data_IF_893924774236
#
_entry.id   IF_893924774236
#
_cell.length_a   1.000
_cell.length_b   1.000
_cell.length_c   1.000
_cell.angle_alpha   90.00
_cell.angle_beta   90.00
_cell.angle_gamma   90.00
#
_symmetry.space_group_name_H-M   'P 1'
#
loop_
_entity.id
_entity.type
_entity.pdbx_description
1 polymer ?
#
# COMPACT_ATOMS: atom_id res chain seq x y z
N UNK A 1 -19.69 23.80 -7.07
CA UNK A 1 -18.09 23.65 -6.89
C UNK A 1 -17.65 22.86 -5.46
N UNK A 2 -17.39 21.82 -5.87
CA UNK A 2 -17.16 20.90 -4.44
C UNK A 2 -15.49 21.17 -4.68
N UNK A 3 -14.93 21.69 -3.43
CA UNK A 3 -13.61 21.72 -3.61
C UNK A 3 -13.46 20.27 -2.82
N UNK A 4 -12.62 19.33 -3.65
CA UNK A 4 -11.69 18.47 -4.04
C UNK A 4 -11.64 17.82 -2.00
N UNK A 5 -12.39 17.08 -1.47
CA UNK A 5 -12.27 16.82 -0.37
C UNK A 5 -11.08 15.94 0.36
N UNK A 6 -11.04 15.04 -1.18
CA UNK A 6 -9.81 14.59 -1.25
C UNK A 6 -8.37 14.98 -1.37
N UNK A 7 -8.28 16.22 -2.36
CA UNK A 7 -7.00 17.04 -1.76
C UNK A 7 -6.97 17.62 -0.60
N UNK A 8 -7.75 17.75 0.25
CA UNK A 8 -7.41 18.53 1.76
C UNK A 8 -7.48 17.25 2.78
N UNK A 9 -7.89 16.25 2.22
CA UNK A 9 -7.24 14.78 3.20
C UNK A 9 -5.88 14.23 2.98
N UNK A 10 -5.57 14.75 1.14
CA UNK A 10 -4.26 14.29 0.83
C UNK A 10 -2.57 14.96 1.53
N UNK A 11 -2.97 16.76 1.71
CA UNK A 11 -2.63 17.52 2.16
C UNK A 11 -2.76 17.94 3.86
N UNK A 12 -3.45 17.01 4.25
CA UNK A 12 -3.46 17.39 5.80
C UNK A 12 -2.58 17.12 6.78
N UNK A 13 -2.46 18.52 7.47
CA UNK A 13 -1.52 18.86 8.35
C UNK A 13 -2.09 17.79 9.71
N UNK A 14 -3.07 17.70 9.80
CA UNK A 14 -3.20 16.11 10.86
C UNK A 14 -3.01 14.84 10.96
N UNK A 15 -3.06 15.00 9.28
CA UNK A 15 -2.07 13.24 9.09
C UNK A 15 -0.55 13.53 9.51
N UNK A 16 0.18 14.78 9.77
CA UNK A 16 1.47 14.84 10.04
C UNK A 16 1.68 14.43 11.59
N UNK A 17 0.29 15.27 12.06
CA UNK A 17 0.83 14.89 13.99
C UNK A 17 0.64 13.55 14.00
N UNK A 18 -0.95 12.96 13.32
CA UNK A 18 -1.43 11.71 13.78
C UNK A 18 -0.37 10.45 13.09
N UNK A 19 0.74 10.73 12.31
CA UNK A 19 1.51 9.92 11.99
C UNK A 19 2.65 9.84 13.14
N UNK A 20 3.74 11.07 13.07
CA UNK A 20 4.50 11.80 14.44
C UNK A 20 4.04 10.56 15.59
N UNK A 21 2.85 11.01 15.86
CA UNK A 21 2.49 10.27 17.32
C UNK A 21 2.51 8.48 16.80
N UNK A 22 1.71 8.08 15.64
CA UNK A 22 2.56 6.48 15.16
C UNK A 22 3.64 6.16 15.45
N UNK A 23 4.39 6.88 14.86
CA UNK A 23 5.83 6.52 14.63
C UNK A 23 6.82 6.19 15.96
N UNK A 24 6.25 7.34 17.07
CA UNK A 24 6.28 6.89 17.93
C UNK A 24 6.14 5.77 18.97
N UNK A 25 5.40 4.99 18.27
CA UNK A 25 4.60 4.04 19.04
C UNK A 25 5.71 2.50 18.64
N UNK A 26 5.68 1.55 19.44
CA UNK A 26 6.93 0.77 19.16
C UNK A 26 6.37 -0.18 18.20
N UNK A 27 6.86 -0.92 17.51
CA UNK A 27 6.63 -1.70 16.19
C UNK A 27 5.51 -2.69 16.54
N UNK A 28 5.60 -3.21 15.80
CA UNK A 28 4.53 -4.66 15.63
C UNK A 28 5.48 -5.87 15.69
N UNK A 29 5.70 -6.62 16.99
CA UNK A 29 6.41 -7.60 16.86
C UNK A 29 5.72 -8.58 16.24
N UNK A 30 4.67 -8.44 15.58
CA UNK A 30 3.52 -9.64 15.25
C UNK A 30 3.96 -10.08 14.08
N UNK A 31 4.78 -9.44 12.97
CA UNK A 31 5.40 -10.03 12.01
C UNK A 31 7.10 -10.78 12.02
N UNK A 32 7.45 -10.24 13.38
CA UNK A 32 8.92 -10.97 13.79
C UNK A 32 9.08 -12.35 14.05
N UNK A 33 7.98 -13.00 14.41
CA UNK A 33 7.84 -14.64 14.39
C UNK A 33 7.72 -14.87 13.36
N UNK A 34 8.81 -15.56 12.60
CA UNK A 34 9.28 -16.30 11.73
C UNK A 34 8.20 -18.23 12.48
N UNK A 35 7.60 -18.12 11.89
CA UNK A 35 6.32 -19.21 12.14
C UNK A 35 6.33 -20.04 13.46
N UNK A 36 7.13 -20.47 13.91
CA UNK A 36 6.83 -21.58 14.98
C UNK A 36 6.11 -21.91 16.20
N UNK A 37 6.08 -20.19 16.58
CA UNK A 37 5.38 -20.26 17.99
C UNK A 37 3.95 -19.79 17.74
N UNK A 38 3.17 -19.46 16.31
CA UNK A 38 1.48 -18.87 16.24
C UNK A 38 0.77 -20.36 16.67
N UNK A 39 1.22 -21.27 17.93
CA UNK A 39 0.48 -22.09 18.26
C UNK A 39 -0.48 -21.92 19.44
N UNK A 40 -0.47 -20.24 19.42
CA UNK A 40 -1.43 -19.57 20.51
C UNK A 40 -2.52 -19.25 19.80
N UNK A 41 -3.48 -20.60 19.86
CA UNK A 41 -4.92 -20.51 19.65
C UNK A 41 -5.84 -19.39 20.13
N UNK A 42 -5.16 -18.24 20.62
CA UNK A 42 -6.08 -17.56 21.18
C UNK A 42 -6.04 -15.70 20.87
N UNK A 43 -4.84 -16.24 19.66
CA UNK A 43 -4.92 -14.62 19.07
C UNK A 43 -5.68 -14.25 17.51
N UNK A 44 -7.16 -14.44 17.89
CA UNK A 44 -7.36 -14.23 16.56
C UNK A 44 -7.23 -13.12 15.60
N UNK A 45 -6.83 -12.09 16.25
CA UNK A 45 -6.64 -11.19 15.15
C UNK A 45 -5.26 -11.56 14.21
N UNK A 46 -4.60 -12.27 15.05
CA UNK A 46 -3.29 -12.62 14.39
C UNK A 46 -3.34 -13.95 13.35
N UNK A 47 -4.34 -14.72 13.80
CA UNK A 47 -4.96 -15.48 12.69
C UNK A 47 -5.54 -14.28 11.17
N UNK A 48 -6.14 -13.48 11.43
CA UNK A 48 -6.89 -12.88 10.58
C UNK A 48 -5.74 -12.36 9.64
N UNK A 49 -4.74 -11.83 10.34
CA UNK A 49 -3.60 -11.27 9.77
C UNK A 49 -3.09 -11.89 8.66
N UNK A 50 -2.52 -13.23 9.26
CA UNK A 50 -2.22 -14.19 8.40
C UNK A 50 -2.22 -14.43 7.59
N UNK A 51 -3.81 -14.98 7.70
CA UNK A 51 -4.90 -15.31 6.54
C UNK A 51 -4.96 -14.52 5.33
N UNK A 52 -5.24 -13.40 5.94
CA UNK A 52 -5.31 -11.76 4.49
C UNK A 52 -3.97 -11.58 4.00
N UNK A 53 -2.87 -11.76 4.56
CA UNK A 53 -1.64 -11.45 4.15
C UNK A 53 -1.31 -12.18 3.37
N UNK A 54 -1.34 -13.79 3.10
CA UNK A 54 -1.63 -14.81 2.61
C UNK A 54 -2.36 -14.68 1.16
N UNK A 55 -3.60 -14.54 1.13
CA UNK A 55 -4.53 -13.79 0.07
C UNK A 55 -3.74 -12.71 -0.65
N UNK A 56 -3.61 -11.80 -0.42
CA UNK A 56 -2.69 -10.53 -0.78
C UNK A 56 -1.46 -11.17 -1.45
N UNK A 57 -0.64 -11.71 -0.89
CA UNK A 57 0.46 -12.19 -1.18
C UNK A 57 0.02 -13.30 -2.40
N UNK A 58 -0.82 -13.89 -2.66
CA UNK A 58 -0.96 -14.67 -3.65
C UNK A 58 -2.04 -13.76 -4.94
N UNK A 59 -2.48 -12.96 -4.22
CA UNK A 59 -3.13 -12.51 -5.46
C UNK A 59 -2.23 -11.59 -6.52
N UNK A 60 -0.88 -11.04 -5.82
CA UNK A 60 0.07 -10.29 -6.51
C UNK A 60 0.96 -11.28 -7.27
N UNK A 61 0.81 -12.45 -6.29
CA UNK A 61 2.07 -13.42 -7.00
C UNK A 61 1.23 -13.93 -8.62
N UNK A 62 -0.34 -14.14 -8.53
CA UNK A 62 -0.49 -14.60 -9.90
C UNK A 62 -0.70 -13.60 -10.41
N UNK A 63 -0.85 -12.04 -10.44
CA UNK A 63 -1.10 -11.16 -10.64
C UNK A 63 0.29 -10.89 -11.40
N UNK A 64 0.96 -10.93 -11.23
CA UNK A 64 2.77 -10.65 -11.36
C UNK A 64 3.39 -12.09 -12.41
N UNK A 65 2.86 -13.16 -12.02
CA UNK A 65 2.94 -14.32 -13.31
C UNK A 65 2.51 -14.16 -14.45
N UNK A 66 1.73 -13.49 -14.21
CA UNK A 66 0.81 -13.14 -15.68
C UNK A 66 1.77 -11.90 -16.44
N UNK A 67 2.45 -11.19 -15.81
CA UNK A 67 2.82 -9.70 -16.62
C UNK A 67 4.44 -9.93 -16.69
N UNK A 68 5.06 -11.64 -16.72
CA UNK A 68 6.72 -12.10 -16.20
C UNK A 68 7.67 -10.62 -16.27
N UNK A 69 7.53 -10.10 -14.89
CA UNK A 69 8.23 -9.29 -14.02
C UNK A 69 9.34 -10.16 -13.38
N UNK A 70 10.44 -8.96 -13.47
CA UNK A 70 11.90 -9.43 -12.97
C UNK A 70 11.75 -10.19 -11.56
N UNK A 71 12.36 -11.16 -11.26
CA UNK A 71 12.30 -11.72 -9.92
C UNK A 71 12.74 -11.38 -8.78
N UNK A 72 13.59 -10.61 -9.22
CA UNK A 72 14.59 -9.06 -8.25
C UNK A 72 13.29 -8.29 -7.41
N UNK A 73 12.81 -7.42 -8.39
CA UNK A 73 11.63 -6.33 -8.36
C UNK A 73 10.72 -7.40 -7.53
N UNK A 74 10.09 -8.11 -8.00
CA UNK A 74 8.76 -9.27 -7.34
C UNK A 74 9.50 -9.69 -5.26
N UNK A 75 10.50 -10.03 -5.93
CA UNK A 75 11.36 -10.14 -4.11
C UNK A 75 11.23 -8.82 -3.41
N UNK A 76 11.99 -7.20 -3.95
CA UNK A 76 11.92 -6.42 -3.17
C UNK A 76 10.59 -5.93 -2.77
N UNK A 77 9.37 -6.14 -3.44
CA UNK A 77 7.90 -5.69 -3.58
C UNK A 77 7.29 -6.41 -2.17
N UNK A 78 7.97 -7.58 -2.69
CA UNK A 78 7.22 -8.68 -0.87
C UNK A 78 7.82 -8.21 0.49
N UNK A 79 9.47 -7.67 0.26
CA UNK A 79 10.50 -7.12 1.21
C UNK A 79 9.60 -5.85 1.70
N UNK A 80 9.16 -4.98 1.10
CA UNK A 80 8.54 -3.67 1.11
C UNK A 80 6.86 -3.69 1.67
N UNK A 81 6.37 -4.79 1.27
CA UNK A 81 4.83 -4.99 1.83
C UNK A 81 5.00 -5.50 3.33
N UNK A 82 5.95 -6.57 3.53
CA UNK A 82 6.56 -6.86 4.58
C UNK A 82 6.74 -6.16 5.52
N UNK A 83 7.29 -4.98 5.43
CA UNK A 83 8.33 -3.61 5.98
C UNK A 83 6.96 -2.81 6.30
N UNK A 84 5.87 -2.94 5.06
CA UNK A 84 4.76 -1.99 5.84
C UNK A 84 4.50 -2.51 7.29
N UNK A 85 4.21 -4.29 6.91
CA UNK A 85 3.64 -4.72 8.20
C UNK A 85 3.94 -4.88 9.48
N UNK A 86 5.29 -4.80 9.28
CA UNK A 86 5.75 -4.90 10.48
C UNK A 86 6.04 -3.57 11.18
N UNK A 87 5.88 -2.01 10.21
CA UNK A 87 5.72 -0.74 10.53
C UNK A 87 4.21 -0.46 10.98
N UNK A 88 3.16 -1.27 11.10
CA UNK A 88 1.60 -1.27 11.27
C UNK A 88 1.60 -0.02 10.15
N UNK A 89 1.82 -0.05 9.26
CA UNK A 89 1.71 1.32 7.72
C UNK A 89 0.75 0.32 7.04
N UNK A 90 0.38 -1.06 7.14
CA UNK A 90 -0.32 -1.85 6.14
C UNK A 90 -1.09 -2.76 7.10
N UNK A 91 -2.13 -2.91 7.26
CA UNK A 91 -2.61 -3.79 7.89
C UNK A 91 -4.39 -4.37 7.53
N UNK A 92 -4.55 -5.45 7.05
CA UNK A 92 -6.05 -5.43 7.10
C UNK A 92 -7.06 -5.50 8.14
N UNK A 93 -8.26 -5.35 7.56
CA UNK A 93 -9.63 -5.02 7.99
C UNK A 93 -9.57 -6.74 9.10
N UNK A 94 -10.51 -6.18 10.26
CA UNK A 94 -10.65 -7.63 11.40
C UNK A 94 -11.54 -8.23 11.17
N UNK A 95 -12.78 -7.45 10.53
CA UNK A 95 -14.28 -8.25 10.13
C UNK A 95 -14.60 -8.47 8.86
N UNK A 96 -13.66 -7.45 7.85
CA UNK A 96 -13.91 -7.76 6.46
C UNK A 96 -12.83 -8.38 5.64
N UNK A 97 -13.12 -9.20 4.89
CA UNK A 97 -12.33 -10.24 4.01
C UNK A 97 -11.75 -9.10 2.74
N UNK A 98 -10.63 -9.26 2.39
CA UNK A 98 -10.32 -8.10 1.38
C UNK A 98 -10.01 -6.60 1.37
N UNK A 99 -10.56 -6.31 2.22
CA UNK A 99 -9.91 -4.85 3.10
C UNK A 99 -8.92 -4.82 3.88
N UNK A 100 -8.46 -3.59 3.30
CA UNK A 100 -7.04 -2.92 4.07
C UNK A 100 -6.74 -1.69 4.44
N UNK A 101 -6.24 -1.01 4.97
CA UNK A 101 -5.63 0.11 5.54
C UNK A 101 -5.05 0.36 5.18
N UNK A 102 -4.29 1.92 5.01
CA UNK A 102 -2.78 2.24 5.70
C UNK A 102 -2.93 4.01 5.61
N UNK A 103 -1.81 4.16 6.31
CA UNK A 103 -1.56 5.23 7.15
C UNK A 103 -0.35 5.61 6.49
N UNK A 104 0.20 5.03 5.39
CA UNK A 104 1.45 5.13 5.16
C UNK A 104 1.12 6.60 3.69
N UNK A 105 2.11 7.53 3.94
CA UNK A 105 1.93 8.77 2.63
C UNK A 105 2.29 8.84 1.75
N UNK A 106 3.03 8.03 1.09
CA UNK A 106 3.55 7.56 -0.26
C UNK A 106 2.95 6.84 -0.94
N UNK A 107 2.05 5.74 -0.08
CA UNK A 107 0.79 4.92 -0.53
C UNK A 107 -0.51 5.81 -1.20
N UNK A 108 -0.50 6.11 0.10
CA UNK A 108 -1.97 7.37 0.02
C UNK A 108 -1.88 8.53 -1.35
N UNK A 109 -0.81 8.54 -1.20
CA UNK A 109 -0.57 9.50 -2.82
C UNK A 109 -0.80 8.70 -4.08
N UNK A 110 0.00 8.27 -3.83
CA UNK A 110 -0.24 6.74 -5.40
C UNK A 110 -1.38 6.20 -5.17
N UNK A 111 -2.53 6.34 -4.40
CA UNK A 111 -3.46 5.33 -4.57
C UNK A 111 -4.69 6.59 -4.91
N UNK A 112 -4.08 8.05 -4.18
CA UNK A 112 -4.60 9.09 -5.01
C UNK A 112 -4.68 9.67 -6.69
N UNK A 113 -3.66 9.28 -6.93
CA UNK A 113 -2.99 9.09 -8.22
C UNK A 113 -3.84 8.29 -9.29
N UNK A 114 -3.96 7.32 -8.35
CA UNK A 114 -4.66 6.27 -9.44
C UNK A 114 -6.36 5.89 -9.36
N UNK A 115 -6.51 7.09 -8.36
CA UNK A 115 -8.36 7.27 -8.35
C UNK A 115 -8.41 5.91 -7.73
N UNK A 116 -7.96 5.33 -6.43
CA UNK A 116 -8.48 4.52 -5.77
C UNK A 116 -8.62 4.65 -4.09
N UNK A 117 -9.49 3.65 -3.33
CA UNK A 117 -9.40 3.74 -2.03
C UNK A 117 -10.98 4.96 -1.55
N UNK A 118 -10.90 5.04 -0.46
CA UNK A 118 -12.05 5.70 0.43
C UNK A 118 -11.35 6.61 1.66
N UNK A 119 -11.19 7.57 1.48
CA UNK A 119 -10.43 8.33 3.08
C UNK A 119 -11.78 8.16 3.77
N UNK A 120 -13.09 8.43 3.86
CA UNK A 120 -14.04 8.71 4.38
C UNK A 120 -14.23 7.72 4.99
N UNK A 121 -13.93 6.66 5.20
CA UNK A 121 -14.27 5.14 5.67
C UNK A 121 -13.12 5.12 7.00
N UNK A 122 -13.95 5.10 8.35
CA UNK A 122 -13.30 4.65 9.44
C UNK A 122 -12.71 3.83 9.37
N UNK A 123 -11.50 3.50 10.26
CA UNK A 123 -10.57 2.72 10.27
C UNK A 123 -11.61 1.54 11.45
N UNK A 124 -11.81 1.92 12.57
CA UNK A 124 -12.85 0.98 13.50
C UNK A 124 -14.18 1.91 13.39
N UNK A 125 -15.44 1.19 13.87
CA UNK A 125 -16.58 2.24 14.24
C UNK A 125 -16.13 3.17 15.19
N UNK A 126 -15.35 2.73 16.26
CA UNK A 126 -15.13 3.51 17.66
C UNK A 126 -14.13 4.77 17.17
N UNK A 127 -13.47 4.35 15.87
CA UNK A 127 -12.60 5.79 15.85
C UNK A 127 -12.91 6.35 14.58
N UNK A 128 -13.66 7.09 14.75
CA UNK A 128 -14.23 7.97 13.17
C UNK A 128 -12.87 8.55 12.54
N UNK A 129 -12.54 8.55 10.88
CA UNK A 129 -11.87 8.89 10.30
C UNK A 129 -12.00 10.36 10.07
N UNK A 130 -12.36 11.39 11.43
CA UNK A 130 -12.38 12.50 11.30
C UNK A 130 -11.40 13.59 10.58
N UNK A 131 -9.98 13.07 9.91
CA UNK A 131 -9.08 13.67 9.16
C UNK A 131 -8.47 12.87 8.40
N UNK A 132 -9.57 11.86 7.48
CA UNK A 132 -8.64 11.17 6.75
C UNK A 132 -7.56 10.76 6.85
N UNK A 133 -6.99 9.69 8.31
CA UNK A 133 -5.75 9.65 8.82
C UNK A 133 -5.25 8.10 8.47
N UNK A 134 -6.58 7.84 7.95
CA UNK A 134 -6.68 5.93 7.34
C UNK A 134 -7.15 6.05 5.85
N UNK A 135 -6.66 5.68 5.03
CA UNK A 135 -6.80 5.28 3.63
C UNK A 135 -7.50 3.69 3.48
N UNK A 136 -8.77 3.54 3.23
CA UNK A 136 -9.30 2.17 3.07
C UNK A 136 -8.88 1.66 1.41
N UNK A 137 -8.50 0.49 1.54
CA UNK A 137 -8.31 0.16 0.04
C UNK A 137 -8.95 -1.78 0.06
N UNK A 138 -9.43 -1.92 -1.36
CA UNK A 138 -9.48 -3.47 -0.92
C UNK A 138 -8.40 -3.65 -1.79
N UNK A 139 -8.12 -5.67 -1.92
CA UNK A 139 -7.37 -6.30 -2.31
C UNK A 139 -6.59 -6.06 -3.51
N UNK A 140 -7.52 -5.80 -4.07
CA UNK A 140 -7.41 -5.51 -5.65
C UNK A 140 -6.83 -4.22 -5.97
N UNK A 141 -7.43 -2.98 -5.53
CA UNK A 141 -6.54 -1.63 -5.43
C UNK A 141 -5.30 -2.10 -4.81
N UNK A 142 -5.12 -2.16 -3.87
CA UNK A 142 -3.44 -2.38 -3.52
C UNK A 142 -3.21 -3.35 -4.98
N UNK A 143 -3.35 -4.62 -5.23
CA UNK A 143 -2.87 -5.12 -6.44
C UNK A 143 -2.67 -4.51 -7.62
N UNK A 144 -3.34 -3.67 -8.03
CA UNK A 144 -3.73 -2.60 -9.03
C UNK A 144 -2.52 -1.64 -8.39
N UNK A 145 -2.44 -1.07 -7.61
CA UNK A 145 -1.59 -0.11 -7.26
C UNK A 145 -0.02 -0.39 -7.47
N UNK A 146 0.15 -1.66 -6.81
CA UNK A 146 1.25 -1.99 -6.91
C UNK A 146 2.06 -2.22 -8.40
N UNK A 147 1.07 -2.75 -9.07
CA UNK A 147 1.19 -3.46 -10.66
C UNK A 147 1.78 -1.82 -11.34
N UNK A 148 1.05 -0.64 -11.30
CA UNK A 148 0.93 0.55 -11.80
C UNK A 148 2.31 0.94 -11.32
N UNK A 149 2.94 0.99 -9.88
CA UNK A 149 4.35 1.01 -9.75
C UNK A 149 4.88 0.43 -10.97
N UNK A 150 5.39 -0.96 -10.53
CA UNK A 150 6.19 -2.01 -11.38
C UNK A 150 6.10 -1.65 -12.72
N UNK A 151 5.29 -1.43 -13.83
CA UNK A 151 5.22 -0.67 -14.96
C UNK A 151 5.97 0.26 -14.71
N UNK A 152 5.70 1.06 -14.32
CA UNK A 152 6.09 2.62 -14.03
C UNK A 152 7.99 2.33 -13.79
N UNK A 153 8.58 1.70 -13.09
CA UNK A 153 9.35 1.27 -12.56
C UNK A 153 10.22 0.45 -14.33
N UNK A 154 9.77 -0.18 -14.91
CA UNK A 154 10.15 -0.88 -15.86
C UNK A 154 10.34 -0.18 -17.16
N UNK A 155 9.05 0.62 -17.67
CA UNK A 155 9.27 1.60 -18.58
C UNK A 155 10.17 2.40 -18.80
N UNK A 156 10.90 2.94 -17.77
CA UNK A 156 11.83 3.97 -17.05
C UNK A 156 13.24 2.77 -17.24
N UNK A 157 13.46 2.05 -17.08
CA UNK A 157 14.42 1.27 -17.25
C UNK A 157 14.58 0.11 -18.34
N UNK A 158 13.77 0.61 -19.74
CA UNK A 158 13.88 -0.06 -20.93
C UNK A 158 15.37 0.51 -21.73
N UNK A 159 16.52 0.90 -20.75
CA UNK A 159 17.90 0.93 -20.99
C UNK A 159 19.10 0.33 -20.49
N UNK A 160 18.73 -1.07 -19.52
CA UNK A 160 19.31 -1.30 -18.45
C UNK A 160 19.57 -2.86 -18.15
N UNK A 161 20.23 -3.65 -17.93
CA UNK A 161 20.08 -5.09 -17.42
C UNK A 161 19.31 -5.27 -15.89
N UNK A 162 18.33 -5.82 -16.27
CA UNK A 162 16.73 -5.86 -15.15
C UNK A 162 17.25 -7.07 -14.03
N UNK A 163 18.54 -7.87 -14.29
CA UNK A 163 18.38 -8.94 -13.62
C UNK A 163 18.93 -8.67 -11.86
N UNK A 164 19.83 -7.10 -12.04
CA UNK A 164 20.75 -6.44 -10.88
C UNK A 164 19.86 -5.55 -10.13
N UNK A 165 18.92 -4.85 -10.50
CA UNK A 165 18.36 -3.89 -9.95
C UNK A 165 17.65 -4.02 -8.57
N UNK A 166 18.53 -3.78 -7.55
CA UNK A 166 17.70 -3.55 -6.45
C UNK A 166 17.04 -1.92 -6.35
N UNK A 167 15.33 -2.23 -5.83
CA UNK A 167 14.67 -1.38 -5.94
C UNK A 167 14.47 -0.72 -4.64
N UNK A 168 14.82 0.50 -4.18
CA UNK A 168 13.77 1.10 -3.22
C UNK A 168 12.59 1.65 -3.31
N UNK A 169 11.34 0.65 -3.22
CA UNK A 169 10.33 0.60 -3.09
C UNK A 169 9.54 2.50 -2.78
N UNK A 170 10.46 2.72 -1.25
CA UNK A 170 9.75 4.30 -0.86
C UNK A 170 10.39 5.53 -1.80
N UNK A 171 11.43 5.31 -2.74
CA UNK A 171 11.36 5.53 -3.64
C UNK A 171 11.13 5.70 -5.09
N UNK A 172 10.39 4.80 -5.54
CA UNK A 172 9.88 4.67 -6.51
C UNK A 172 8.82 5.07 -6.18
N UNK A 173 7.67 4.92 -5.48
CA UNK A 173 6.46 5.46 -5.09
C UNK A 173 6.68 7.10 -4.78
N UNK A 174 7.57 7.51 -4.58
CA UNK A 174 7.76 9.06 -5.03
C UNK A 174 8.15 9.48 -5.66
N UNK A 175 8.70 8.88 -6.74
CA UNK A 175 8.37 8.98 -8.04
C UNK A 175 7.46 8.86 -8.89
N UNK A 176 7.03 7.64 -8.84
CA UNK A 176 5.69 7.43 -9.27
C UNK A 176 4.67 8.93 -9.03
N UNK A 177 4.88 9.13 -8.01
CA UNK A 177 3.30 10.08 -7.15
C UNK A 177 3.78 11.28 -7.93
N UNK A 178 5.27 12.01 -8.37
CA UNK A 178 5.30 13.22 -8.43
C UNK A 178 5.46 13.16 -10.08
N UNK A 179 5.55 12.32 -11.02
CA UNK A 179 5.35 12.11 -12.16
C UNK A 179 4.00 13.17 -12.59
N UNK A 180 4.36 13.81 -13.97
CA UNK A 180 3.18 14.45 -14.56
C UNK A 180 2.15 13.85 -15.06
N UNK A 181 0.95 13.70 -14.67
CA UNK A 181 -0.20 13.12 -15.27
C UNK A 181 -0.47 13.39 -16.52
N UNK A 182 -0.02 12.35 -17.49
CA UNK A 182 -0.21 12.44 -18.91
C UNK A 182 -1.51 12.84 -19.38
N UNK A 183 -1.78 14.07 -19.74
CA UNK A 183 -2.76 14.47 -19.76
C UNK A 183 -2.74 14.06 -21.86
N UNK A 184 -3.42 12.93 -22.01
CA UNK A 184 -3.75 12.86 -23.59
C UNK A 184 -4.44 13.68 -23.98
N UNK A 185 -4.30 15.27 -24.50
CA UNK A 185 -4.92 15.97 -25.59
C UNK A 185 -5.52 14.62 -26.30
N UNK A 186 -6.72 14.25 -26.55
CA UNK A 186 -7.07 14.01 -27.46
C UNK A 186 -7.24 15.25 -28.40
N UNK A 187 -6.75 15.57 -29.12
CA UNK A 187 -6.33 16.08 -30.56
C UNK A 187 -7.26 15.55 -31.80
N UNK A 188 -8.47 15.39 -30.92
CA UNK A 188 -9.69 15.26 -32.36
C UNK A 188 -10.39 16.41 -33.08
N UNK A 189 -9.56 16.63 -34.13
CA UNK A 189 -9.97 17.67 -34.98
C UNK A 189 -11.64 17.90 -35.56
#
# INVERSE_FOLDING_TARGET
MFLNLFDQAIKNPFNKKARAEHDAQPQSSFFEDESDNISDSSNRDGEITFRQAKRLGEALGEAIEKSDYPRKLTKDLHNFVLKLGKDARLFPDMDTVDIWYTDYYDLIQCAEKLGLGDPRLPHWPEEPNVHYKYLELSKNELVSMFLSVMNAILDKEETNNFSSLSIDWDNEIKKFTNMPTEIKQDNNS
#
